data_IF_087165346204
#
_entry.id   IF_087165346204
#
_cell.length_a   1.000
_cell.length_b   1.000
_cell.length_c   1.000
_cell.angle_alpha   90.00
_cell.angle_beta   90.00
_cell.angle_gamma   90.00
#
_symmetry.space_group_name_H-M   'P 1'
#
loop_
_entity.id
_entity.type
_entity.pdbx_description
1 polymer ?
#
# COMPACT_ATOMS: atom_id res chain seq x y z
N UNK A 1 7.08 34.76 -67.41
CA UNK A 1 8.34 35.74 -66.23
C UNK A 1 6.65 36.56 -65.59
N UNK A 2 6.88 36.71 -64.63
CA UNK A 2 6.00 38.11 -64.14
C UNK A 2 4.75 38.74 -64.37
N UNK A 3 3.82 38.11 -63.45
CA UNK A 3 3.08 39.56 -62.61
C UNK A 3 2.14 40.22 -63.17
N UNK A 4 1.10 40.87 -62.72
CA UNK A 4 0.83 41.15 -61.06
C UNK A 4 -0.71 41.38 -60.79
N UNK A 5 -1.02 40.84 -59.80
CA UNK A 5 -1.91 41.52 -58.79
C UNK A 5 -3.42 41.90 -59.39
N UNK A 6 -4.54 41.74 -58.55
CA UNK A 6 -5.25 41.62 -57.48
C UNK A 6 -6.54 42.68 -57.95
N UNK A 7 -7.44 42.03 -58.43
CA UNK A 7 -9.38 42.80 -57.37
C UNK A 7 -10.05 42.22 -56.73
N UNK A 8 -10.93 42.61 -55.84
CA UNK A 8 -11.86 42.34 -54.73
C UNK A 8 -12.96 43.37 -54.62
N UNK A 9 -14.06 41.99 -54.61
CA UNK A 9 -15.46 42.72 -54.03
C UNK A 9 -16.36 42.08 -53.17
N UNK A 10 -17.34 42.48 -51.87
CA UNK A 10 -17.37 43.49 -51.63
C UNK A 10 -18.60 43.13 -50.12
N UNK A 11 -18.73 44.13 -49.45
CA UNK A 11 -20.00 44.52 -49.30
C UNK A 11 -20.52 45.10 -48.08
N UNK A 12 -21.35 46.26 -47.83
CA UNK A 12 -21.41 47.18 -47.23
C UNK A 12 -22.68 47.03 -46.27
N UNK A 13 -22.10 47.52 -44.89
CA UNK A 13 -23.45 48.16 -44.25
C UNK A 13 -23.24 48.98 -42.94
N UNK A 14 -23.61 50.20 -43.06
CA UNK A 14 -23.49 51.58 -42.88
C UNK A 14 -24.60 51.66 -41.72
N UNK A 15 -24.43 51.43 -40.39
CA UNK A 15 -25.19 51.26 -38.77
C UNK A 15 -25.77 52.08 -38.39
N UNK A 16 -27.21 52.65 -38.47
CA UNK A 16 -27.77 53.94 -37.54
C UNK A 16 -27.19 54.45 -36.19
N UNK A 17 -26.87 55.39 -35.80
CA UNK A 17 -26.27 55.74 -34.59
C UNK A 17 -27.09 56.89 -33.89
N UNK A 18 -28.27 56.58 -33.44
CA UNK A 18 -29.18 57.98 -32.68
C UNK A 18 -29.97 57.25 -31.47
N UNK A 19 -30.33 56.00 -31.32
CA UNK A 19 -30.74 55.33 -30.37
C UNK A 19 -29.77 54.95 -29.00
N UNK A 20 -28.71 55.09 -28.88
CA UNK A 20 -28.36 54.16 -28.26
C UNK A 20 -27.95 54.86 -26.68
N UNK A 21 -27.75 56.46 -27.08
CA UNK A 21 -27.54 57.44 -25.56
C UNK A 21 -28.76 57.20 -24.76
N UNK A 22 -30.25 57.01 -25.24
CA UNK A 22 -31.14 56.75 -24.59
C UNK A 22 -31.02 55.78 -23.88
N UNK A 23 -30.96 54.71 -24.80
CA UNK A 23 -31.04 53.40 -23.93
C UNK A 23 -29.93 53.25 -23.00
N UNK A 24 -28.81 53.61 -23.51
CA UNK A 24 -27.63 53.62 -22.13
C UNK A 24 -27.74 54.91 -21.24
N UNK A 25 -28.58 55.82 -20.93
CA UNK A 25 -29.10 56.54 -19.88
C UNK A 25 -30.50 56.25 -19.40
N UNK A 26 -31.76 55.29 -19.91
CA UNK A 26 -32.27 54.04 -19.58
C UNK A 26 -31.81 53.32 -18.28
N UNK A 27 -30.75 52.46 -19.19
CA UNK A 27 -30.30 51.59 -18.09
C UNK A 27 -29.21 52.02 -17.21
N UNK A 28 -28.79 52.94 -16.99
CA UNK A 28 -28.22 53.80 -16.27
C UNK A 28 -29.40 54.48 -15.49
N UNK A 29 -30.24 54.71 -15.44
CA UNK A 29 -31.31 55.06 -14.42
C UNK A 29 -31.71 53.77 -13.86
N UNK A 30 -31.79 52.88 -14.65
CA UNK A 30 -32.33 51.52 -13.97
C UNK A 30 -31.70 50.88 -12.97
N UNK A 31 -30.62 50.66 -13.59
CA UNK A 31 -29.42 50.23 -12.47
C UNK A 31 -29.37 50.79 -11.23
N UNK A 32 -28.92 52.24 -11.22
CA UNK A 32 -28.94 53.22 -10.14
C UNK A 32 -30.10 52.79 -9.44
N UNK A 33 -31.37 52.83 -9.76
CA UNK A 33 -32.90 52.36 -9.18
C UNK A 33 -32.31 51.41 -8.40
N UNK A 34 -32.32 50.67 -9.20
CA UNK A 34 -31.86 48.62 -8.79
C UNK A 34 -31.13 48.69 -7.69
N UNK A 35 -29.65 49.28 -7.70
CA UNK A 35 -28.52 50.06 -6.49
C UNK A 35 -28.62 50.82 -5.57
N UNK A 36 -30.13 51.69 -5.75
CA UNK A 36 -30.90 52.21 -4.44
C UNK A 36 -31.50 50.94 -3.61
N UNK A 37 -32.37 50.57 -4.53
CA UNK A 37 -33.78 49.33 -4.19
C UNK A 37 -32.97 48.27 -3.25
N UNK A 38 -31.58 47.86 -4.43
CA UNK A 38 -30.99 46.85 -3.40
C UNK A 38 -30.46 47.18 -2.10
N UNK A 39 -29.53 48.39 -1.71
CA UNK A 39 -28.81 49.22 -0.89
C UNK A 39 -30.22 49.47 0.22
N UNK A 40 -30.95 49.68 -0.24
CA UNK A 40 -32.32 50.12 1.15
C UNK A 40 -32.56 48.72 1.60
N UNK A 41 -33.06 47.40 0.98
CA UNK A 41 -33.06 46.14 1.78
C UNK A 41 -31.95 45.97 1.89
N UNK A 42 -30.99 45.84 1.44
CA UNK A 42 -29.63 45.33 2.27
C UNK A 42 -29.37 46.17 3.37
N UNK A 43 -29.99 47.47 3.66
CA UNK A 43 -29.60 48.14 4.85
C UNK A 43 -30.88 48.04 6.13
N UNK A 44 -32.06 47.66 5.51
CA UNK A 44 -33.31 46.94 6.66
C UNK A 44 -32.99 45.81 6.87
N UNK A 45 -32.37 44.75 6.00
CA UNK A 45 -31.96 43.95 6.68
C UNK A 45 -30.51 43.36 7.19
N UNK A 46 -29.49 44.29 7.32
CA UNK A 46 -28.62 44.25 7.86
C UNK A 46 -28.65 44.12 9.50
N UNK A 47 -29.85 44.27 9.86
CA UNK A 47 -30.18 44.39 11.74
C UNK A 47 -28.75 44.60 12.08
N UNK A 48 -29.19 44.83 13.90
CA UNK A 48 -28.47 45.81 14.41
C UNK A 48 -26.82 45.25 14.75
N UNK A 49 -26.20 46.72 14.53
CA UNK A 49 -24.39 46.24 15.01
C UNK A 49 -24.46 45.55 16.12
N UNK A 50 -23.94 44.39 16.28
CA UNK A 50 -23.25 43.62 17.21
C UNK A 50 -24.31 42.40 17.63
N UNK A 51 -24.61 41.95 16.95
CA UNK A 51 -26.19 40.51 17.30
C UNK A 51 -25.84 39.83 16.17
N UNK A 52 -26.23 38.27 16.33
CA UNK A 52 -25.61 37.14 15.22
C UNK A 52 -26.65 37.89 14.55
N UNK A 53 -26.42 37.06 13.08
CA UNK A 53 -28.01 37.02 11.96
C UNK A 53 -28.99 36.33 12.26
N UNK A 54 -30.09 36.86 11.91
CA UNK A 54 -31.10 35.73 12.74
C UNK A 54 -31.31 34.58 11.58
N UNK A 55 -31.57 33.54 12.25
CA UNK A 55 -32.09 32.38 11.06
C UNK A 55 -30.41 31.81 11.40
N UNK A 56 -29.67 32.03 12.06
CA UNK A 56 -28.40 31.09 12.35
C UNK A 56 -28.63 30.33 13.64
N UNK A 57 -28.06 29.03 13.35
CA UNK A 57 -28.62 28.21 14.67
C UNK A 57 -27.13 27.06 15.04
N UNK A 58 -26.80 27.22 15.91
CA UNK A 58 -25.23 26.46 16.38
C UNK A 58 -26.14 25.01 16.99
N UNK A 59 -25.61 24.26 16.29
CA UNK A 59 -26.35 22.21 16.67
C UNK A 59 -27.72 22.65 17.17
N UNK A 60 -28.24 22.72 16.47
CA UNK A 60 -29.93 22.74 16.60
C UNK A 60 -30.10 24.13 17.35
N UNK A 61 -29.54 25.05 17.81
CA UNK A 61 -30.16 25.61 19.01
C UNK A 61 -29.94 27.35 17.80
N UNK A 62 -31.11 27.95 18.20
CA UNK A 62 -30.92 29.03 17.41
C UNK A 62 -30.50 30.44 18.37
N UNK A 63 -29.93 31.27 17.77
CA UNK A 63 -28.58 31.73 18.41
C UNK A 63 -29.14 33.28 17.45
N UNK A 64 -29.49 33.11 16.38
CA UNK A 64 -29.92 34.63 15.66
C UNK A 64 -30.70 35.26 16.28
N UNK A 65 -29.77 36.84 16.20
CA UNK A 65 -30.58 37.81 17.00
C UNK A 65 -30.30 37.65 18.07
N UNK A 66 -29.51 36.88 18.70
CA UNK A 66 -28.90 37.56 20.03
C UNK A 66 -27.31 38.25 20.44
N UNK A 67 -27.11 38.95 21.27
CA UNK A 67 -25.90 39.26 21.28
C UNK A 67 -25.15 37.77 21.45
N UNK A 68 -23.50 38.19 20.96
CA UNK A 68 -22.51 37.21 20.99
C UNK A 68 -22.65 36.77 22.80
N UNK A 69 -22.18 37.22 23.06
CA UNK A 69 -21.89 37.16 25.23
C UNK A 69 -23.58 35.87 25.84
N UNK A 70 -24.54 36.16 24.99
CA UNK A 70 -25.63 35.71 25.68
C UNK A 70 -25.72 34.81 24.87
N UNK A 71 -25.36 34.17 23.41
CA UNK A 71 -25.44 33.25 22.71
C UNK A 71 -24.63 32.17 23.44
N UNK A 72 -22.92 32.82 23.93
CA UNK A 72 -22.57 31.89 24.06
C UNK A 72 -22.68 31.19 25.74
N UNK A 73 -23.43 31.98 26.49
CA UNK A 73 -23.66 31.25 27.84
C UNK A 73 -24.94 30.66 27.53
N UNK A 74 -26.06 30.69 26.65
CA UNK A 74 -26.64 29.95 26.62
C UNK A 74 -26.20 28.41 25.77
N UNK A 75 -25.29 28.48 24.99
CA UNK A 75 -24.40 27.23 24.41
C UNK A 75 -23.84 26.46 25.83
N UNK A 76 -23.61 27.42 26.61
CA UNK A 76 -22.32 26.78 27.78
C UNK A 76 -23.33 26.12 28.42
N UNK A 77 -25.06 26.65 28.81
CA UNK A 77 -25.49 26.14 29.75
C UNK A 77 -26.10 24.62 29.17
N UNK A 78 -26.17 24.89 28.40
CA UNK A 78 -26.80 23.60 27.74
C UNK A 78 -25.70 22.61 27.12
N UNK A 79 -24.55 23.01 26.69
CA UNK A 79 -23.15 21.93 26.70
C UNK A 79 -23.03 21.16 28.48
N UNK A 80 -23.09 21.81 29.40
CA UNK A 80 -23.56 21.74 30.82
C UNK A 80 -24.16 20.53 31.24
N UNK A 81 -25.76 20.71 30.71
CA UNK A 81 -26.39 19.95 30.54
C UNK A 81 -26.71 19.17 30.15
N UNK A 82 -26.09 18.44 28.95
CA UNK A 82 -25.88 17.65 28.00
C UNK A 82 -24.44 17.21 28.04
N UNK A 83 -23.01 17.51 28.81
CA UNK A 83 -22.38 16.73 29.22
C UNK A 83 -22.43 15.46 30.39
N UNK A 84 -23.56 15.08 30.74
CA UNK A 84 -24.21 14.02 31.57
C UNK A 84 -24.71 13.39 30.71
N UNK A 85 -25.38 13.98 29.74
CA UNK A 85 -26.60 12.57 28.82
C UNK A 85 -25.69 12.14 27.89
N UNK A 86 -25.90 10.81 27.69
CA UNK A 86 -24.67 10.01 26.64
C UNK A 86 -25.36 9.72 25.52
N UNK A 87 -24.42 9.77 24.51
CA UNK A 87 -24.88 9.34 22.97
C UNK A 87 -24.44 7.76 23.38
N UNK A 88 -25.23 7.31 22.58
CA UNK A 88 -25.48 5.58 21.83
C UNK A 88 -24.69 5.08 21.07
N UNK A 89 -23.62 4.97 20.71
CA UNK A 89 -22.65 4.20 20.03
C UNK A 89 -23.45 2.62 19.74
N UNK A 90 -23.52 2.41 18.52
CA UNK A 90 -24.02 1.27 17.81
C UNK A 90 -23.26 0.26 16.45
N UNK A 91 -22.95 -0.74 17.21
CA UNK A 91 -22.38 -1.78 16.25
C UNK A 91 -22.62 -3.26 15.81
N UNK A 92 -23.59 -3.44 15.05
CA UNK A 92 -24.81 -5.00 15.06
C UNK A 92 -25.32 -4.32 16.04
N UNK A 93 -25.53 -5.88 17.06
CA UNK A 93 -26.16 -5.94 18.27
C UNK A 93 -25.94 -4.98 19.38
N UNK A 94 -24.18 -4.56 19.30
CA UNK A 94 -23.70 -3.91 20.64
C UNK A 94 -23.92 -2.59 20.02
N UNK A 95 -24.22 -2.22 21.68
CA UNK A 95 -24.49 -0.55 21.96
C UNK A 95 -23.52 -0.39 23.23
N UNK A 96 -23.18 0.95 23.73
CA UNK A 96 -22.22 1.62 24.29
C UNK A 96 -22.67 3.14 24.57
N UNK A 97 -23.02 3.49 26.02
CA UNK A 97 -23.23 4.70 26.22
C UNK A 97 -22.10 5.42 27.13
N UNK A 98 -21.43 6.41 26.30
CA UNK A 98 -20.63 7.49 26.39
C UNK A 98 -21.17 8.78 26.60
N UNK A 99 -20.93 9.32 27.55
CA UNK A 99 -20.81 10.46 27.57
C UNK A 99 -19.72 11.67 27.49
N UNK A 100 -20.14 13.25 27.16
CA UNK A 100 -19.05 14.25 26.32
C UNK A 100 -17.62 13.99 28.22
N UNK A 101 -18.37 14.08 29.02
CA UNK A 101 -17.76 14.01 30.35
C UNK A 101 -16.62 13.29 30.45
N UNK A 102 -16.87 12.13 30.28
CA UNK A 102 -15.84 10.99 30.04
C UNK A 102 -14.67 11.01 29.24
N UNK A 103 -15.01 11.68 28.55
CA UNK A 103 -14.09 11.93 26.92
C UNK A 103 -13.24 12.94 27.36
N UNK A 104 -13.67 14.37 28.26
CA UNK A 104 -13.51 15.27 28.33
C UNK A 104 -13.63 16.22 27.12
N UNK A 105 -14.62 15.86 26.21
CA UNK A 105 -15.03 16.44 25.24
C UNK A 105 -16.03 17.93 25.25
N UNK A 106 -14.32 18.64 24.93
CA UNK A 106 -15.11 20.48 25.58
C UNK A 106 -15.53 20.73 23.95
N UNK A 107 -16.49 21.94 23.54
CA UNK A 107 -16.88 22.59 22.32
C UNK A 107 -16.37 23.95 23.31
N UNK A 108 -15.29 24.74 21.87
CA UNK A 108 -15.22 26.26 22.08
C UNK A 108 -16.06 26.61 21.14
N UNK A 109 -17.20 27.08 22.27
CA UNK A 109 -18.94 27.50 22.31
C UNK A 109 -18.39 29.04 21.67
N UNK A 110 -16.73 30.16 22.13
CA UNK A 110 -16.49 31.51 22.28
C UNK A 110 -16.19 31.46 20.14
N UNK A 111 -15.50 30.72 20.12
CA UNK A 111 -15.00 31.00 18.61
C UNK A 111 -15.74 30.26 17.77
N UNK A 112 -16.53 29.43 17.89
CA UNK A 112 -17.81 28.99 16.79
C UNK A 112 -18.61 30.25 16.66
N UNK A 113 -19.40 31.20 18.24
CA UNK A 113 -20.04 32.28 18.22
C UNK A 113 -19.57 33.23 17.35
N UNK A 114 -17.63 33.47 17.27
CA UNK A 114 -17.65 34.45 16.66
C UNK A 114 -17.07 33.75 15.18
N UNK A 115 -17.35 32.84 15.01
CA UNK A 115 -17.25 32.45 13.35
C UNK A 115 -18.59 32.89 12.69
N UNK A 116 -19.61 32.92 13.58
CA UNK A 116 -21.33 32.45 13.09
C UNK A 116 -21.40 34.65 13.13
N UNK A 117 -21.03 35.05 13.91
CA UNK A 117 -20.86 36.16 13.71
C UNK A 117 -20.50 36.91 12.38
N UNK A 118 -19.13 36.65 12.26
CA UNK A 118 -18.02 36.87 11.19
C UNK A 118 -19.08 36.54 9.46
N UNK A 119 -19.84 35.28 10.04
CA UNK A 119 -20.49 34.92 8.84
C UNK A 119 -21.66 36.00 8.18
N UNK A 120 -22.24 36.64 9.01
CA UNK A 120 -23.51 37.60 8.49
C UNK A 120 -22.83 38.91 9.04
N UNK A 121 -21.46 39.48 9.31
CA UNK A 121 -21.29 40.65 9.29
C UNK A 121 -20.43 41.19 7.75
N UNK A 122 -20.22 42.09 7.29
CA UNK A 122 -20.17 43.08 6.24
C UNK A 122 -20.31 44.24 6.23
N UNK A 123 -19.84 45.25 5.16
CA UNK A 123 -20.09 46.72 4.90
C UNK A 123 -21.29 46.70 4.42
N UNK A 124 -22.70 47.74 4.89
CA UNK A 124 -23.88 47.85 4.63
C UNK A 124 -24.50 47.21 4.03
N UNK A 125 -25.08 47.64 2.66
CA UNK A 125 -26.25 46.61 2.10
C UNK A 125 -25.86 44.48 1.91
N UNK A 126 -24.08 44.74 1.79
CA UNK A 126 -23.82 43.32 1.43
C UNK A 126 -24.03 42.69 2.76
N UNK A 127 -24.46 43.19 4.08
CA UNK A 127 -24.60 42.66 5.61
C UNK A 127 -25.96 42.33 5.23
N UNK A 128 -27.02 42.64 4.55
CA UNK A 128 -28.05 42.31 4.77
C UNK A 128 -28.19 41.69 3.45
N UNK A 129 -27.93 41.01 2.27
CA UNK A 129 -28.02 40.12 1.17
C UNK A 129 -27.22 38.65 2.01
N UNK A 130 -26.12 38.66 2.70
CA UNK A 130 -26.06 37.63 3.97
C UNK A 130 -26.42 37.31 4.85
N UNK A 131 -26.92 37.96 5.09
CA UNK A 131 -28.18 37.74 6.45
C UNK A 131 -29.50 36.91 6.13
N UNK A 132 -29.95 37.62 4.52
CA UNK A 132 -30.99 37.07 3.98
C UNK A 132 -30.72 35.61 3.12
N UNK A 133 -29.26 35.31 2.92
CA UNK A 133 -28.94 34.03 2.50
C UNK A 133 -28.76 32.97 3.79
N UNK A 134 -28.69 32.89 4.87
CA UNK A 134 -28.67 32.25 6.39
C UNK A 134 -30.14 32.63 6.81
N UNK A 135 -30.90 33.44 7.17
CA UNK A 135 -32.32 33.32 7.57
C UNK A 135 -32.86 32.38 6.39
N UNK A 136 -32.68 32.31 5.35
CA UNK A 136 -33.33 31.51 4.09
C UNK A 136 -33.19 30.05 4.29
N UNK A 137 -31.65 29.96 3.85
CA UNK A 137 -31.27 28.34 3.75
C UNK A 137 -30.39 27.83 5.04
N UNK A 138 -30.40 28.30 6.36
CA UNK A 138 -29.74 28.45 7.50
C UNK A 138 -28.71 28.04 7.62
N UNK A 139 -27.71 28.39 8.35
CA UNK A 139 -26.18 28.68 8.79
C UNK A 139 -25.82 27.62 9.76
N UNK A 140 -25.74 25.98 9.73
CA UNK A 140 -24.72 25.09 10.95
C UNK A 140 -23.81 24.76 11.05
N UNK A 141 -23.07 25.45 12.57
CA UNK A 141 -21.74 25.66 12.98
C UNK A 141 -21.69 24.60 13.69
N UNK A 142 -20.50 23.63 13.93
CA UNK A 142 -19.85 22.46 14.28
C UNK A 142 -18.62 23.63 15.60
N UNK A 143 -18.70 23.38 16.82
CA UNK A 143 -17.75 24.19 17.28
C UNK A 143 -16.55 23.44 17.76
N UNK A 144 -15.48 23.92 17.02
CA UNK A 144 -14.11 23.43 17.39
C UNK A 144 -13.82 22.66 18.61
N UNK A 145 -13.20 21.74 18.58
CA UNK A 145 -13.45 20.81 20.09
C UNK A 145 -12.00 20.61 20.76
N UNK A 146 -12.01 21.05 21.93
CA UNK A 146 -10.91 19.83 22.84
C UNK A 146 -11.13 18.59 22.97
N UNK A 147 -10.24 18.02 23.13
CA UNK A 147 -10.81 16.39 23.83
C UNK A 147 -9.27 16.26 24.20
N UNK A 148 -9.68 14.88 24.99
CA UNK A 148 -8.47 14.25 25.65
C UNK A 148 -8.14 13.20 24.91
N UNK A 149 -7.11 13.13 24.28
CA UNK A 149 -6.85 12.46 22.96
C UNK A 149 -6.78 11.04 23.76
N UNK A 150 -6.33 10.45 25.24
CA UNK A 150 -5.95 9.24 26.18
C UNK A 150 -7.08 8.31 26.12
N UNK A 151 -7.90 9.39 26.68
CA UNK A 151 -9.67 8.75 26.99
C UNK A 151 -10.39 8.52 25.42
N UNK A 152 -10.04 9.05 24.43
CA UNK A 152 -10.61 9.09 23.04
C UNK A 152 -10.00 7.54 22.62
N UNK A 153 -8.76 7.56 22.81
CA UNK A 153 -7.76 6.13 22.41
C UNK A 153 -8.26 4.64 23.53
N UNK A 154 -8.34 5.32 24.58
CA UNK A 154 -9.20 4.33 25.36
C UNK A 154 -10.41 3.49 24.85
N UNK A 155 -11.76 4.49 25.12
CA UNK A 155 -12.52 4.14 24.44
C UNK A 155 -12.79 3.42 22.85
N UNK A 156 -12.11 3.85 21.90
CA UNK A 156 -11.46 2.79 20.63
C UNK A 156 -11.31 1.89 21.28
N UNK A 157 -10.14 1.66 22.06
CA UNK A 157 -9.52 0.26 21.91
C UNK A 157 -10.39 -0.27 22.64
N UNK A 158 -11.80 0.22 23.65
CA UNK A 158 -12.74 -1.04 24.16
C UNK A 158 -13.82 -1.33 23.27
N UNK A 159 -14.23 -0.44 22.07
CA UNK A 159 -15.09 -0.62 21.33
C UNK A 159 -14.61 -1.68 20.07
N UNK A 160 -13.32 -1.47 19.74
CA UNK A 160 -12.36 -2.27 19.08
C UNK A 160 -12.40 -3.67 19.46
N UNK A 161 -11.97 -3.78 20.74
CA UNK A 161 -11.96 -5.32 21.17
C UNK A 161 -13.21 -6.00 21.21
N UNK A 162 -14.22 -5.28 21.68
CA UNK A 162 -15.60 -6.19 22.08
C UNK A 162 -15.82 -6.11 19.89
N UNK A 163 -15.41 -5.50 19.50
CA UNK A 163 -15.80 -5.71 17.59
C UNK A 163 -15.06 -6.47 16.82
N UNK A 164 -13.90 -6.89 17.55
CA UNK A 164 -12.94 -7.44 16.88
C UNK A 164 -13.00 -9.12 16.68
N UNK A 165 -13.19 -9.46 15.69
CA UNK A 165 -13.67 -10.87 15.08
C UNK A 165 -12.33 -11.29 14.29
N UNK A 166 -11.62 -11.73 14.86
CA UNK A 166 -10.56 -12.66 13.78
C UNK A 166 -11.25 -13.33 12.68
N UNK A 167 -10.87 -12.98 11.16
CA UNK A 167 -9.99 -13.48 9.96
C UNK A 167 -9.89 -15.41 10.19
N UNK A 168 -10.74 -16.25 9.29
CA UNK A 168 -10.33 -17.18 9.47
C UNK A 168 -9.29 -17.86 8.02
N UNK A 169 -8.28 -18.14 8.36
CA UNK A 169 -7.39 -18.49 6.73
C UNK A 169 -8.30 -19.54 6.17
N UNK A 170 -9.05 -19.76 4.66
CA UNK A 170 -8.91 -21.09 4.05
C UNK A 170 -8.02 -21.93 4.22
N UNK A 171 -8.24 -22.89 4.30
CA UNK A 171 -7.26 -23.95 4.12
C UNK A 171 -6.78 -24.63 3.27
N UNK A 172 -5.72 -25.40 2.16
CA UNK A 172 -6.13 -26.48 1.29
C UNK A 172 -5.16 -27.73 2.12
N UNK A 173 -5.98 -28.78 1.73
CA UNK A 173 -5.23 -30.34 2.65
C UNK A 173 -5.85 -31.17 1.49
N UNK A 174 -4.52 -32.29 1.38
CA UNK A 174 -4.86 -32.90 0.61
C UNK A 174 -5.73 -34.78 1.39
N UNK A 175 -6.49 -35.28 1.04
CA UNK A 175 -6.57 -36.32 1.15
C UNK A 175 -6.42 -37.60 0.11
N UNK A 176 -5.46 -38.20 0.43
CA UNK A 176 -4.70 -39.16 -0.64
C UNK A 176 -4.12 -38.14 -1.35
N UNK A 177 -4.48 -38.44 -3.10
CA UNK A 177 -3.94 -37.78 -3.83
C UNK A 177 -5.23 -36.27 -3.88
N UNK A 178 -6.03 -36.32 -3.27
CA UNK A 178 -7.39 -35.31 -3.99
C UNK A 178 -7.38 -34.37 -2.69
N UNK A 179 -7.33 -32.92 -3.55
CA UNK A 179 -7.20 -31.66 -2.85
C UNK A 179 -8.53 -31.52 -2.36
N UNK A 180 -8.66 -30.74 -0.85
CA UNK A 180 -9.77 -30.21 -0.78
C UNK A 180 -9.44 -28.83 0.11
N UNK A 181 -10.81 -27.94 -0.32
CA UNK A 181 -10.27 -26.47 -0.21
C UNK A 181 -11.59 -26.28 1.38
N UNK A 182 -10.89 -25.87 2.93
CA UNK A 182 -11.69 -25.89 3.56
C UNK A 182 -11.77 -24.24 3.49
N UNK A 183 -13.04 -23.70 3.29
CA UNK A 183 -13.38 -21.99 2.85
C UNK A 183 -13.24 -21.82 4.52
N UNK A 184 -12.43 -20.17 4.04
CA UNK A 184 -12.01 -19.59 5.72
C UNK A 184 -13.25 -18.27 5.65
N UNK A 185 -13.10 -17.28 6.69
CA UNK A 185 -14.50 -16.67 6.88
C UNK A 185 -13.78 -15.35 7.38
N UNK A 186 -13.97 -13.89 6.49
CA UNK A 186 -13.72 -12.34 7.18
C UNK A 186 -13.89 -12.74 8.19
N UNK A 187 -12.77 -11.62 8.74
CA UNK A 187 -13.14 -11.03 9.98
C UNK A 187 -13.81 -9.62 10.34
N UNK A 188 -13.65 -9.42 11.15
CA UNK A 188 -14.43 -7.38 11.54
C UNK A 188 -13.05 -6.90 12.22
N UNK A 189 -13.47 -5.46 11.89
CA UNK A 189 -12.73 -4.94 12.81
C UNK A 189 -13.22 -3.67 12.96
N UNK A 190 -13.03 -2.55 13.84
CA UNK A 190 -13.46 -1.31 14.09
C UNK A 190 -12.81 -0.55 12.91
N UNK A 191 -12.54 0.30 12.46
CA UNK A 191 -12.22 1.45 11.63
C UNK A 191 -11.89 2.52 12.76
N UNK A 192 -10.42 2.49 13.55
CA UNK A 192 -10.23 3.44 14.61
C UNK A 192 -10.19 4.50 14.41
N UNK A 193 -9.48 5.26 13.25
CA UNK A 193 -9.30 6.58 13.01
C UNK A 193 -10.77 7.22 12.47
N UNK A 194 -11.69 6.21 11.76
CA UNK A 194 -12.74 7.06 11.37
C UNK A 194 -14.10 6.73 12.64
N UNK A 195 -13.71 6.00 13.83
CA UNK A 195 -14.43 5.97 14.70
C UNK A 195 -14.51 6.90 15.45
N UNK A 196 -12.90 7.14 15.82
CA UNK A 196 -12.72 8.56 16.78
C UNK A 196 -13.25 9.83 16.35
N UNK A 197 -13.09 10.03 14.74
CA UNK A 197 -14.22 11.18 14.04
C UNK A 197 -15.60 11.67 14.52
N UNK A 198 -16.15 9.98 14.63
CA UNK A 198 -17.47 9.90 14.19
C UNK A 198 -17.67 10.18 16.02
N UNK A 199 -17.33 9.67 16.86
CA UNK A 199 -17.26 9.92 18.29
C UNK A 199 -17.15 11.15 18.72
N UNK A 200 -16.24 11.79 17.98
CA UNK A 200 -15.85 13.40 18.50
C UNK A 200 -16.89 14.10 18.23
N UNK A 201 -17.00 13.89 17.05
CA UNK A 201 -18.21 14.75 16.55
C UNK A 201 -19.61 14.67 16.90
N UNK A 202 -19.89 13.47 17.43
CA UNK A 202 -21.25 12.82 18.02
C UNK A 202 -21.49 13.79 19.44
N UNK A 203 -20.34 13.74 20.43
CA UNK A 203 -20.62 14.22 21.51
C UNK A 203 -20.05 15.70 21.38
N UNK A 204 -19.53 16.18 21.00
CA UNK A 204 -18.96 17.68 20.68
C UNK A 204 -20.71 18.52 20.40
N UNK A 205 -21.46 17.96 19.67
CA UNK A 205 -23.19 18.04 19.61
C UNK A 205 -24.10 17.81 20.44
N UNK A 206 -24.70 18.48 20.66
CA UNK A 206 -26.11 18.36 21.59
C UNK A 206 -27.51 16.79 20.80
N UNK A 207 -27.01 16.64 19.85
CA UNK A 207 -27.98 15.54 19.18
C UNK A 207 -27.83 14.27 19.95
N UNK A 208 -28.82 13.56 20.60
CA UNK A 208 -28.89 12.07 21.28
C UNK A 208 -29.03 10.70 20.63
N UNK A 209 -29.01 11.09 19.09
CA UNK A 209 -29.83 9.32 18.17
C UNK A 209 -28.14 8.58 18.34
N UNK A 210 -28.75 7.17 18.11
CA UNK A 210 -28.12 6.54 17.70
C UNK A 210 -26.87 6.45 17.03
N UNK A 211 -25.45 6.28 17.42
CA UNK A 211 -24.50 6.48 15.94
C UNK A 211 -23.97 5.39 15.78
N UNK A 212 -23.92 5.26 14.67
CA UNK A 212 -22.84 3.81 13.76
C UNK A 212 -21.72 4.08 14.01
N UNK A 213 -20.95 2.90 14.59
CA UNK A 213 -19.86 3.20 14.62
C UNK A 213 -18.67 2.48 13.25
N UNK A 214 -18.01 2.45 12.31
CA UNK A 214 -17.42 2.67 11.11
C UNK A 214 -16.65 1.08 11.90
N UNK A 215 -17.45 -0.54 11.23
CA UNK A 215 -16.81 -1.53 11.00
C UNK A 215 -16.33 -2.02 9.69
N UNK A 216 -14.93 -2.56 9.40
CA UNK A 216 -14.61 -2.59 8.26
C UNK A 216 -14.39 -4.32 7.95
N UNK A 217 -14.92 -5.19 6.90
CA UNK A 217 -14.37 -6.39 6.69
C UNK A 217 -12.56 -6.65 7.18
N UNK A 218 -12.24 -7.89 7.40
CA UNK A 218 -11.04 -8.20 7.49
C UNK A 218 -10.55 -8.97 7.00
N UNK A 219 -10.27 -9.19 5.51
CA UNK A 219 -10.63 -10.19 4.91
C UNK A 219 -9.22 -11.20 5.09
N UNK A 220 -8.94 -12.50 4.67
CA UNK A 220 -7.60 -13.21 5.02
C UNK A 220 -6.82 -12.73 3.97
N UNK A 221 -5.48 -13.23 4.36
CA UNK A 221 -4.78 -12.83 3.60
C UNK A 221 -4.21 -13.96 1.82
N UNK A 222 -4.85 -14.94 1.78
CA UNK A 222 -5.18 -16.14 0.72
C UNK A 222 -6.71 -15.63 0.76
N UNK A 223 -7.26 -16.00 -0.62
CA UNK A 223 -9.19 -16.16 -0.64
C UNK A 223 -9.34 -17.33 -1.30
N UNK A 224 -10.50 -17.47 -0.57
CA UNK A 224 -10.64 -18.90 -1.27
C UNK A 224 -11.12 -19.04 -2.42
N UNK A 225 -11.25 -18.00 -3.64
CA UNK A 225 -10.80 -18.65 -4.96
C UNK A 225 -9.75 -19.15 -5.29
N UNK A 226 -8.80 -17.95 -4.57
CA UNK A 226 -7.27 -18.49 -5.08
C UNK A 226 -6.59 -19.92 -4.50
N UNK A 227 -7.59 -20.62 -3.17
CA UNK A 227 -7.59 -21.84 -3.34
C UNK A 227 -7.56 -23.03 -3.67
N UNK A 228 -8.97 -22.07 -4.34
CA UNK A 228 -9.76 -23.27 -5.41
C UNK A 228 -8.74 -23.39 -6.60
N UNK A 229 -8.36 -22.22 -6.98
CA UNK A 229 -7.60 -22.45 -8.32
C UNK A 229 -6.58 -22.86 -8.02
N UNK A 230 -6.03 -23.20 -7.16
CA UNK A 230 -4.69 -23.95 -6.34
C UNK A 230 -5.05 -25.15 -6.14
N UNK A 231 -5.81 -25.55 -5.71
CA UNK A 231 -6.73 -27.19 -5.90
C UNK A 231 -6.93 -27.68 -7.38
N UNK A 232 -7.63 -26.91 -8.30
CA UNK A 232 -7.68 -27.72 -9.40
C UNK A 232 -6.42 -27.90 -10.09
N UNK A 233 -5.31 -26.41 -10.57
CA UNK A 233 -3.85 -27.18 -10.30
C UNK A 233 -3.04 -28.39 -9.83
N UNK A 234 -3.71 -28.49 -8.46
CA UNK A 234 -2.91 -29.93 -7.49
C UNK A 234 -3.41 -30.86 -8.22
N UNK A 235 -4.75 -30.82 -8.67
CA UNK A 235 -6.00 -32.06 -9.45
C UNK A 235 -4.85 -32.78 -10.70
N UNK A 236 -4.82 -31.56 -11.49
CA UNK A 236 -3.72 -31.81 -12.48
C UNK A 236 -2.24 -32.21 -12.00
N UNK A 237 -1.76 -31.89 -11.24
CA UNK A 237 -0.43 -32.39 -10.76
C UNK A 237 -0.65 -33.58 -10.97
N UNK A 238 -1.22 -34.23 -9.58
CA UNK A 238 -1.53 -35.52 -9.24
C UNK A 238 -2.01 -36.02 -9.97
N UNK A 239 -2.71 -36.16 -10.86
CA UNK A 239 -3.33 -36.99 -12.23
C UNK A 239 -2.65 -38.29 -12.40
N UNK A 240 -1.46 -37.97 -12.58
CA UNK A 240 -0.68 -38.85 -13.76
C UNK A 240 0.61 -38.45 -13.38
N UNK A 241 1.83 -39.60 -13.82
CA UNK A 241 2.82 -39.84 -13.41
C UNK A 241 3.98 -38.45 -14.02
N UNK A 242 4.69 -38.10 -14.24
CA UNK A 242 5.77 -37.18 -15.12
C UNK A 242 6.84 -37.65 -14.97
N UNK A 243 7.71 -37.43 -16.20
CA UNK A 243 8.55 -38.30 -17.06
C UNK A 243 9.67 -37.36 -16.38
N UNK A 244 10.58 -36.92 -15.76
CA UNK A 244 11.93 -36.63 -15.87
C UNK A 244 12.59 -37.36 -17.00
N UNK A 245 13.72 -36.47 -17.96
CA UNK A 245 14.76 -36.54 -18.46
C UNK A 245 15.74 -36.02 -18.30
N UNK A 246 16.63 -36.76 -18.60
CA UNK A 246 18.21 -36.14 -18.55
C UNK A 246 19.14 -36.96 -20.02
N UNK A 247 19.64 -36.79 -20.97
CA UNK A 247 20.05 -36.99 -22.40
C UNK A 247 18.83 -38.32 -22.59
N UNK A 248 20.11 -39.23 -22.49
CA UNK A 248 19.00 -40.83 -22.93
C UNK A 248 18.30 -41.47 -20.92
N UNK A 249 18.58 -40.69 -20.19
CA UNK A 249 17.96 -41.26 -18.84
C UNK A 249 16.73 -40.86 -18.69
N UNK A 250 16.07 -41.33 -18.34
CA UNK A 250 14.56 -41.03 -17.93
C UNK A 250 14.19 -42.05 -16.23
N UNK A 251 13.63 -40.65 -15.75
CA UNK A 251 13.05 -41.47 -14.46
C UNK A 251 11.11 -40.95 -13.98
N UNK A 252 10.77 -42.03 -13.62
CA UNK A 252 9.03 -42.11 -13.51
C UNK A 252 9.09 -41.75 -12.17
N UNK A 253 8.48 -39.59 -12.24
CA UNK A 253 7.84 -39.85 -10.65
C UNK A 253 6.48 -39.85 -10.63
N UNK A 254 6.52 -40.59 -9.38
CA UNK A 254 4.79 -41.14 -9.50
C UNK A 254 4.20 -39.64 -8.66
N UNK A 255 2.43 -40.21 -8.68
CA UNK A 255 1.63 -38.99 -8.18
C UNK A 255 1.91 -39.11 -6.67
N UNK A 256 2.17 -39.87 -5.83
CA UNK A 256 2.69 -40.13 -4.29
C UNK A 256 4.13 -39.35 -4.10
N UNK A 257 4.94 -39.50 -5.09
CA UNK A 257 6.56 -38.58 -5.02
C UNK A 257 5.93 -37.34 -5.19
N UNK A 258 5.64 -36.76 -6.29
CA UNK A 258 4.73 -35.61 -6.54
C UNK A 258 4.36 -34.92 -5.70
N UNK A 259 3.30 -36.03 -4.96
CA UNK A 259 2.53 -35.19 -3.88
C UNK A 259 3.87 -34.43 -2.72
N UNK A 260 4.53 -35.61 -2.29
CA UNK A 260 5.81 -35.34 -1.34
C UNK A 260 6.60 -34.20 -1.35
N UNK A 261 6.80 -33.58 -2.77
CA UNK A 261 7.33 -33.37 -2.96
C UNK A 261 6.53 -31.58 -3.64
N UNK A 262 4.90 -31.43 -3.49
CA UNK A 262 4.48 -30.36 -3.51
C UNK A 262 4.47 -29.29 -2.44
N UNK A 263 5.11 -28.24 -2.49
CA UNK A 263 4.67 -27.43 -1.04
C UNK A 263 3.58 -26.32 -1.88
N UNK A 264 2.37 -26.15 -0.64
CA UNK A 264 1.25 -25.70 -1.04
C UNK A 264 0.99 -24.70 -0.75
N UNK A 265 0.24 -23.45 -1.29
CA UNK A 265 -0.19 -22.46 -0.56
C UNK A 265 -1.26 -21.87 1.09
N UNK A 266 -0.38 -21.32 1.79
CA UNK A 266 -1.36 -21.22 3.30
C UNK A 266 -0.98 -22.54 4.23
N UNK A 267 0.01 -23.54 3.66
CA UNK A 267 0.43 -24.69 4.92
C UNK A 267 1.50 -24.21 5.69
N UNK A 268 2.64 -23.96 4.27
CA UNK A 268 4.13 -23.70 4.60
C UNK A 268 4.69 -22.35 4.34
N UNK A 269 4.27 -21.45 4.45
CA UNK A 269 4.57 -20.10 4.17
C UNK A 269 4.60 -19.71 3.18
N UNK A 270 3.93 -20.66 2.20
CA UNK A 270 4.54 -20.54 0.45
C UNK A 270 3.37 -19.93 0.13
N UNK A 271 3.98 -18.68 -0.83
CA UNK A 271 2.55 -17.81 -1.46
C UNK A 271 2.32 -18.22 -2.83
N UNK A 272 3.18 -19.31 -3.43
CA UNK A 272 2.79 -20.06 -4.88
C UNK A 272 2.78 -21.49 -4.29
N UNK A 273 2.22 -22.60 -5.67
CA UNK A 273 2.00 -23.58 -5.60
C UNK A 273 4.06 -23.98 -6.03
N UNK A 274 4.98 -24.88 -5.87
CA UNK A 274 5.91 -25.13 -6.21
C UNK A 274 6.72 -26.52 -5.84
N UNK A 275 7.72 -26.99 -6.28
CA UNK A 275 8.23 -28.02 -5.51
C UNK A 275 9.08 -27.34 -4.45
N UNK A 276 9.08 -28.33 -3.57
CA UNK A 276 9.58 -27.87 -2.24
C UNK A 276 9.53 -28.84 -1.25
N UNK A 277 10.09 -28.65 -0.26
CA UNK A 277 10.01 -29.11 1.15
C UNK A 277 10.81 -30.12 1.02
N UNK A 278 11.00 -31.32 2.06
CA UNK A 278 11.56 -32.30 2.61
C UNK A 278 11.99 -33.25 1.72
N UNK A 279 10.03 -33.44 1.34
CA UNK A 279 10.57 -34.87 0.01
C UNK A 279 11.12 -34.50 -1.03
N UNK A 280 11.04 -33.03 -1.47
CA UNK A 280 11.64 -32.36 -2.86
C UNK A 280 13.30 -32.39 -2.58
N UNK A 281 13.50 -32.37 -1.35
CA UNK A 281 15.13 -32.37 -1.09
C UNK A 281 15.67 -33.68 -0.63
N UNK A 282 15.02 -34.84 -0.32
CA UNK A 282 15.61 -36.02 -0.14
C UNK A 282 15.43 -36.59 -2.06
N UNK A 283 14.81 -36.11 -2.85
CA UNK A 283 14.57 -36.57 -4.10
C UNK A 283 15.88 -36.27 -4.88
N UNK A 284 16.21 -34.55 -4.58
CA UNK A 284 17.01 -33.86 -5.42
C UNK A 284 18.34 -34.06 -4.94
N UNK A 285 18.46 -34.25 -3.00
CA UNK A 285 20.06 -35.15 -2.97
C UNK A 285 20.06 -36.88 -3.44
N UNK A 286 19.14 -37.64 -3.59
CA UNK A 286 19.52 -39.04 -4.39
C UNK A 286 19.57 -38.76 -6.14
N UNK A 287 18.64 -37.76 -6.43
CA UNK A 287 18.93 -37.53 -7.92
C UNK A 287 20.83 -36.33 -8.38
N UNK A 288 21.40 -35.54 -7.08
CA UNK A 288 22.61 -34.95 -6.88
C UNK A 288 23.38 -36.39 -7.14
N UNK A 289 23.41 -37.12 -6.39
CA UNK A 289 24.09 -38.67 -5.90
C UNK A 289 24.82 -39.43 -7.30
N UNK A 290 23.88 -39.45 -8.18
CA UNK A 290 23.54 -40.19 -9.57
C UNK A 290 24.34 -39.25 -10.83
N UNK A 291 24.12 -37.96 -10.92
CA UNK A 291 24.39 -36.79 -11.88
C UNK A 291 25.49 -35.69 -11.55
N UNK A 292 25.52 -35.45 -10.12
CA UNK A 292 26.70 -34.74 -9.92
C UNK A 292 28.23 -35.25 -10.39
N UNK A 293 28.87 -34.27 -10.88
CA UNK A 293 30.52 -35.05 -10.81
C UNK A 293 31.31 -33.50 -10.89
N UNK A 294 32.18 -33.54 -10.12
CA UNK A 294 32.97 -32.50 -9.47
C UNK A 294 33.79 -32.42 -11.05
N UNK A 295 34.51 -30.89 -11.34
CA UNK A 295 35.08 -30.59 -12.48
C UNK A 295 36.20 -31.14 -12.05
N UNK A 296 37.62 -31.65 -12.87
CA UNK A 296 38.53 -31.97 -12.69
C UNK A 296 39.67 -30.76 -13.59
N UNK A 297 40.64 -30.31 -12.60
CA UNK A 297 41.35 -29.87 -13.38
C UNK A 297 42.76 -29.95 -13.88
N UNK A 298 43.08 -29.56 -15.12
CA UNK A 298 44.13 -29.81 -15.40
C UNK A 298 45.68 -29.58 -14.73
N UNK A 299 46.36 -30.75 -14.73
CA UNK A 299 47.42 -30.50 -13.71
C UNK A 299 48.76 -31.20 -14.74
N UNK A 300 49.91 -31.65 -13.94
CA UNK A 300 51.10 -31.72 -14.82
C UNK A 300 51.49 -33.46 -13.75
N UNK A 301 51.67 -34.64 -14.92
CA UNK A 301 52.26 -35.30 -13.81
C UNK A 301 53.30 -36.16 -14.87
N UNK A 302 54.30 -36.35 -13.44
CA UNK A 302 55.85 -36.60 -14.29
C UNK A 302 56.15 -38.11 -14.53
N UNK A 303 56.12 -38.67 -15.58
CA UNK A 303 55.95 -40.04 -15.78
C UNK A 303 57.68 -40.63 -15.08
N UNK A 304 57.89 -41.93 -14.91
CA UNK A 304 58.77 -42.74 -14.21
C UNK A 304 60.71 -42.60 -15.02
N UNK A 305 60.23 -42.26 -16.11
CA UNK A 305 61.30 -41.64 -17.00
C UNK A 305 61.48 -40.15 -16.96
N UNK A 306 61.13 -39.41 -16.30
CA UNK A 306 61.41 -38.03 -16.03
C UNK A 306 60.62 -37.05 -17.50
N UNK A 307 59.88 -37.26 -17.98
CA UNK A 307 59.14 -36.57 -19.13
C UNK A 307 57.17 -36.51 -17.70
N UNK A 308 57.38 -34.83 -18.46
CA UNK A 308 56.04 -34.46 -17.94
C UNK A 308 54.78 -34.11 -18.92
N UNK A 309 54.07 -34.88 -18.34
CA UNK A 309 52.84 -35.23 -19.11
C UNK A 309 51.30 -34.40 -18.73
N UNK A 310 50.78 -34.09 -19.56
CA UNK A 310 49.11 -32.99 -18.59
C UNK A 310 48.19 -34.29 -18.72
N UNK A 311 48.08 -33.70 -17.63
CA UNK A 311 46.52 -34.43 -17.04
C UNK A 311 45.50 -33.43 -17.39
N UNK A 312 44.17 -33.78 -18.81
CA UNK A 312 43.55 -33.22 -18.85
C UNK A 312 42.22 -32.68 -17.98
N UNK A 313 42.11 -31.28 -18.26
CA UNK A 313 40.59 -31.24 -17.69
C UNK A 313 39.41 -31.75 -17.54
N UNK A 314 38.47 -31.87 -17.12
CA UNK A 314 37.31 -32.13 -17.67
C UNK A 314 36.29 -31.27 -17.15
N UNK A 315 34.75 -31.09 -17.71
CA UNK A 315 33.97 -29.87 -17.19
C UNK A 315 33.22 -30.66 -16.18
N UNK A 316 32.93 -30.08 -15.06
CA UNK A 316 32.23 -30.40 -14.03
C UNK A 316 30.43 -30.66 -14.41
N UNK A 317 29.73 -31.51 -13.88
CA UNK A 317 28.42 -31.36 -13.43
C UNK A 317 27.54 -30.92 -12.19
N UNK A 318 26.80 -29.73 -12.36
CA UNK A 318 26.17 -30.05 -10.74
C UNK A 318 24.54 -29.79 -11.25
N UNK A 319 23.86 -30.32 -10.48
CA UNK A 319 22.29 -30.50 -10.48
C UNK A 319 21.92 -28.71 -10.53
N UNK A 320 21.22 -28.31 -11.43
CA UNK A 320 20.19 -26.90 -11.08
C UNK A 320 18.91 -27.62 -10.61
N UNK A 321 18.63 -27.55 -9.07
CA UNK A 321 17.51 -28.19 -8.66
C UNK A 321 16.17 -26.95 -8.34
N UNK A 322 16.68 -25.88 -8.87
CA UNK A 322 15.45 -24.72 -8.87
C UNK A 322 15.37 -24.93 -10.43
N UNK A 323 15.90 -25.20 -11.35
CA UNK A 323 15.56 -25.08 -12.35
C UNK A 323 14.74 -26.37 -13.12
N UNK A 324 15.28 -27.32 -12.27
CA UNK A 324 14.78 -29.13 -12.62
C UNK A 324 13.42 -28.77 -11.73
N UNK A 325 13.60 -28.37 -10.57
CA UNK A 325 11.96 -28.66 -10.02
C UNK A 325 10.90 -27.34 -10.35
N UNK A 326 11.73 -26.26 -11.11
CA UNK A 326 10.68 -25.86 -12.32
C UNK A 326 9.62 -26.57 -13.02
N UNK A 327 10.92 -26.89 -13.70
CA UNK A 327 10.77 -27.83 -15.32
C UNK A 327 9.87 -28.96 -14.88
N UNK A 328 10.22 -29.39 -13.75
CA UNK A 328 9.13 -30.65 -13.13
C UNK A 328 7.39 -29.92 -12.78
N UNK A 329 7.40 -28.65 -12.21
CA UNK A 329 6.09 -28.31 -11.59
C UNK A 329 5.94 -28.04 -12.86
N UNK A 330 6.10 -27.79 -13.73
CA UNK A 330 5.64 -27.33 -15.60
C UNK A 330 5.16 -28.44 -16.07
N UNK A 331 5.50 -29.68 -16.04
CA UNK A 331 5.24 -30.83 -16.62
C UNK A 331 4.40 -31.45 -15.74
N UNK A 332 4.24 -31.44 -14.47
CA UNK A 332 3.28 -32.09 -13.56
C UNK A 332 2.13 -30.95 -13.71
N UNK A 333 1.62 -29.72 -14.06
CA UNK A 333 1.06 -28.92 -14.71
C UNK A 333 0.34 -29.48 -15.36
N UNK A 334 0.96 -29.77 -16.30
CA UNK A 334 0.23 -30.08 -17.68
C UNK A 334 -0.51 -31.45 -18.19
N UNK A 335 -1.50 -31.30 -18.54
CA UNK A 335 -3.03 -31.95 -19.17
C UNK A 335 -2.43 -33.20 -20.02
N UNK A 336 -1.34 -33.07 -20.66
CA UNK A 336 -0.94 -34.12 -22.00
C UNK A 336 0.64 -34.32 -22.26
N UNK A 337 1.25 -32.85 -21.91
CA UNK A 337 3.29 -33.14 -22.26
C UNK A 337 3.46 -33.24 -21.14
N UNK A 338 3.31 -34.33 -20.16
CA UNK A 338 4.44 -34.57 -18.74
C UNK A 338 5.56 -35.29 -19.11
N UNK A 339 6.63 -34.11 -19.59
CA UNK A 339 7.36 -34.65 -19.45
C UNK A 339 8.23 -33.49 -19.04
N UNK A 340 9.55 -33.60 -18.00
CA UNK A 340 10.39 -32.68 -17.34
C UNK A 340 12.02 -32.77 -17.41
N UNK A 341 12.08 -31.50 -18.41
CA UNK A 341 13.55 -31.65 -18.78
C UNK A 341 14.79 -31.68 -17.34
N UNK A 342 15.70 -32.46 -17.13
CA UNK A 342 16.90 -32.41 -15.69
C UNK A 342 18.01 -31.08 -16.43
N UNK A 343 17.90 -30.11 -15.45
CA UNK A 343 18.41 -28.70 -15.74
C UNK A 343 20.00 -28.72 -15.24
N UNK A 344 21.51 -29.14 -15.73
CA UNK A 344 22.42 -29.31 -15.47
C UNK A 344 23.39 -27.89 -15.54
N UNK A 345 24.06 -27.74 -14.49
CA UNK A 345 24.94 -26.26 -14.55
C UNK A 345 26.35 -27.47 -14.90
N UNK A 346 27.10 -26.68 -16.02
CA UNK A 346 28.48 -27.00 -16.26
C UNK A 346 29.37 -26.74 -15.80
N UNK A 347 29.96 -26.20 -13.94
CA UNK A 347 31.07 -25.28 -13.76
C UNK A 347 32.35 -25.73 -14.60
N UNK A 348 33.30 -24.87 -14.77
CA UNK A 348 34.26 -24.48 -16.03
C UNK A 348 35.61 -25.33 -14.70
N UNK A 349 36.80 -26.26 -14.89
CA UNK A 349 37.80 -26.28 -14.27
C UNK A 349 38.76 -24.92 -13.57
N UNK A 350 38.72 -24.82 -12.58
CA UNK A 350 39.89 -23.75 -11.84
C UNK A 350 40.80 -23.69 -13.33
N UNK A 351 41.10 -24.60 -13.67
CA UNK A 351 42.28 -24.63 -14.80
C UNK A 351 41.93 -25.24 -15.62
N UNK A 352 42.47 -24.70 -17.22
CA UNK A 352 41.94 -25.94 -18.02
C UNK A 352 43.24 -26.38 -18.95
N UNK A 353 42.62 -27.33 -19.56
CA UNK A 353 43.66 -27.79 -20.06
C UNK A 353 44.97 -27.23 -21.29
N UNK A 354 44.27 -26.08 -21.43
CA UNK A 354 44.88 -25.17 -22.57
C UNK A 354 45.97 -24.22 -21.90
N UNK A 355 45.10 -23.57 -20.51
CA UNK A 355 45.93 -22.51 -19.55
C UNK A 355 47.43 -23.68 -19.07
N UNK A 356 47.34 -25.48 -18.80
CA UNK A 356 48.39 -26.07 -18.25
C UNK A 356 49.39 -26.24 -19.60
N UNK A 357 48.82 -26.53 -20.62
CA UNK A 357 49.27 -26.39 -22.21
C UNK A 357 50.38 -24.99 -21.76
N UNK A 358 49.78 -23.96 -21.87
CA UNK A 358 50.75 -22.45 -22.22
C UNK A 358 51.68 -22.75 -20.75
N UNK A 359 51.30 -23.01 -19.58
CA UNK A 359 52.17 -22.98 -18.54
C UNK A 359 53.43 -24.12 -18.55
N UNK A 360 52.90 -25.55 -19.32
CA UNK A 360 54.22 -26.50 -19.26
C UNK A 360 55.17 -26.07 -20.78
N UNK A 361 54.85 -25.01 -21.43
CA UNK A 361 55.53 -24.41 -22.43
C UNK A 361 56.81 -23.26 -21.95
N UNK A 362 56.90 -23.07 -20.47
CA UNK A 362 57.41 -22.14 -19.85
C UNK A 362 58.94 -23.44 -19.62
N UNK A 363 59.94 -23.28 -20.67
CA UNK A 363 61.13 -23.96 -20.18
C UNK A 363 61.86 -23.59 -18.77
N UNK A 364 62.49 -24.19 -17.79
CA UNK A 364 63.08 -23.89 -16.94
C UNK A 364 64.38 -23.77 -17.48
N UNK A 365 64.75 -22.44 -17.26
CA UNK A 365 66.48 -22.28 -16.67
C UNK A 365 67.03 -21.02 -17.86
N UNK A 366 67.13 -19.93 -17.39
CA UNK A 366 68.07 -19.07 -17.55
C UNK A 366 68.86 -18.09 -16.43
N UNK A 367 69.88 -19.03 -15.55
CA UNK A 367 70.11 -17.77 -14.25
C UNK A 367 70.70 -16.46 -14.93
N UNK A 368 69.72 -15.64 -13.96
CA UNK A 368 70.29 -14.61 -13.99
C UNK A 368 71.78 -14.14 -13.42
N UNK A 369 72.32 -13.63 -14.36
CA UNK A 369 74.30 -12.66 -14.11
C UNK A 369 73.78 -12.20 -12.72
N UNK A 370 74.76 -12.38 -11.57
CA UNK A 370 74.68 -11.20 -10.94
C UNK A 370 76.42 -10.71 -11.61
N UNK A 371 75.41 -9.29 -10.90
CA UNK A 371 76.51 -7.87 -10.75
C UNK A 371 76.23 -7.33 -9.96
N UNK A 372 77.70 -7.57 -9.14
CA UNK A 372 77.69 -7.14 -7.59
C UNK A 372 78.02 -5.35 -7.79
N UNK A 373 77.39 -4.46 -6.90
CA UNK A 373 78.63 -3.83 -6.05
C UNK A 373 78.85 -3.83 -4.78
N UNK A 374 80.11 -3.72 -4.37
CA UNK A 374 80.57 -3.31 -3.14
C UNK A 374 79.92 -2.93 -2.00
N UNK A 375 80.97 -3.76 -1.13
CA UNK A 375 80.30 -3.26 0.59
C UNK A 375 80.73 -2.17 0.95
N UNK A 376 79.70 -2.24 2.30
CA UNK A 376 80.60 -0.83 3.40
C UNK A 376 80.27 -1.77 4.53
N UNK A 377 80.79 -1.93 5.37
CA UNK A 377 80.55 -2.33 6.59
C UNK A 377 79.92 -1.83 7.31
N UNK A 378 79.17 -2.11 8.59
CA UNK A 378 79.63 -1.91 10.05
C UNK A 378 78.34 -2.91 10.66
N UNK A 379 79.12 -3.54 11.91
CA UNK A 379 78.80 -4.43 12.73
C UNK A 379 78.21 -3.46 13.79
N UNK A 380 77.14 -4.60 14.84
CA UNK A 380 77.20 -4.52 16.34
C UNK A 380 75.97 -4.82 16.50
N UNK A 381 75.91 -6.59 17.08
CA UNK A 381 74.99 -6.98 18.65
C UNK A 381 73.48 -7.28 18.24
N UNK A 382 73.35 -8.12 18.56
CA UNK A 382 71.88 -8.78 18.81
C UNK A 382 71.31 -8.83 20.16
N UNK A 383 69.70 -9.00 20.02
CA UNK A 383 69.66 -9.35 21.85
C UNK A 383 68.36 -8.85 21.98
N UNK A 384 66.85 -8.83 22.04
CA UNK A 384 65.80 -8.92 22.99
C UNK A 384 64.62 -9.38 22.52
N UNK A 385 64.21 -10.58 22.86
CA UNK A 385 62.57 -11.03 23.30
C UNK A 385 62.17 -9.91 23.94
N UNK A 386 60.62 -9.99 23.55
CA UNK A 386 59.65 -9.61 24.58
C UNK A 386 58.51 -10.46 23.74
N UNK A 387 57.68 -10.95 24.71
CA UNK A 387 56.49 -11.30 24.88
C UNK A 387 55.21 -10.69 23.69
#
# INVERSE_FOLDING_TARGET
>A
MAADSRAVPARSRRRRKTSTRVRVQRGALAFLLLAVTGSVFGLAFAGSPGRIAAGVRIDGIDVGGMRPAAAERLLERRARKFGRVPVIFVAGERRWRVTPEQLGVNADWHAVVQLARRQGDGFGPLRGFRRIGVRVFGAQFAPPTRVYEAAIAFEINRFARALYRPHRDPQLRLKGLEPIVIAGSPGRRLERAAAARVVVAALAGFARHPVALPVRSDPPAVSTGELVAAAARIRVALSAPVQLRWQAATWTITPWQLRAMLAMPGRDRVTKLQIGGPGANRYFQALRRALDHPPRNAGFAVSPGGSVGIISSRRGRKLNVAGTAANLLAAALSQRARTARVVVATPKPARTTREARALGTIRPGTPASRSRPAARSESSRPAADAS
#
